data_IF_526039813513
#
_entry.id   IF_526039813513
#
_cell.length_a   1.000
_cell.length_b   1.000
_cell.length_c   1.000
_cell.angle_alpha   90.00
_cell.angle_beta   90.00
_cell.angle_gamma   90.00
#
_symmetry.space_group_name_H-M   'P 1'
#
loop_
_entity.id
_entity.type
_entity.pdbx_description
1 polymer ?
#
# COMPACT_ATOMS: atom_id res chain seq x y z
N UNK A 1 21.85 -21.96 -11.01
CA UNK A 1 20.44 -22.11 -11.55
C UNK A 1 20.13 -22.33 -12.60
N UNK A 2 19.49 -23.34 -13.01
CA UNK A 2 18.61 -23.36 -14.29
C UNK A 2 17.75 -22.19 -14.37
N UNK A 3 17.28 -21.98 -16.26
CA UNK A 3 16.52 -21.23 -16.87
C UNK A 3 14.90 -21.74 -16.03
N UNK A 4 14.94 -23.04 -16.31
CA UNK A 4 13.81 -23.65 -15.75
C UNK A 4 13.32 -23.43 -14.67
N UNK A 5 14.70 -23.74 -13.43
CA UNK A 5 13.86 -23.37 -12.42
C UNK A 5 13.60 -22.05 -11.85
N UNK A 6 14.01 -21.06 -12.57
CA UNK A 6 13.58 -19.75 -12.57
C UNK A 6 12.06 -19.26 -13.15
N UNK A 7 11.88 -20.03 -14.17
CA UNK A 7 10.39 -19.60 -14.54
C UNK A 7 9.52 -20.26 -13.72
N UNK A 8 9.56 -21.74 -13.02
CA UNK A 8 8.84 -21.82 -12.18
C UNK A 8 8.82 -21.18 -10.69
N UNK A 9 10.05 -20.67 -10.45
CA UNK A 9 9.84 -19.53 -8.88
C UNK A 9 9.06 -18.50 -9.51
N UNK A 10 9.01 -18.02 -10.75
CA UNK A 10 8.15 -16.75 -11.04
C UNK A 10 6.67 -17.19 -11.14
N UNK A 11 6.53 -18.40 -11.24
CA UNK A 11 5.13 -19.27 -11.21
C UNK A 11 4.48 -19.16 -10.16
N UNK A 12 5.28 -19.80 -9.24
CA UNK A 12 4.84 -19.90 -7.80
C UNK A 12 5.00 -18.15 -6.95
N UNK A 13 5.96 -17.36 -7.33
CA UNK A 13 5.75 -16.11 -6.91
C UNK A 13 4.35 -15.55 -7.14
N UNK A 14 4.07 -15.17 -8.63
CA UNK A 14 2.67 -14.95 -9.12
C UNK A 14 1.09 -15.71 -8.17
N UNK A 15 1.55 -17.24 -8.33
CA UNK A 15 0.68 -17.99 -7.34
C UNK A 15 0.45 -17.26 -6.32
N UNK A 16 1.63 -17.07 -5.28
CA UNK A 16 1.62 -16.84 -3.88
C UNK A 16 0.93 -15.11 -4.04
N UNK A 17 1.32 -14.48 -4.20
CA UNK A 17 0.84 -13.03 -4.88
C UNK A 17 -0.92 -13.02 -4.65
N UNK A 18 -1.32 -13.98 -5.52
CA UNK A 18 -2.57 -14.12 -6.13
C UNK A 18 -3.74 -14.16 -4.44
N UNK A 19 -2.90 -15.43 -4.17
CA UNK A 19 -3.24 -16.38 -3.10
C UNK A 19 -3.20 -15.03 -1.63
N UNK A 20 -2.45 -14.35 -1.50
CA UNK A 20 -1.95 -13.51 -0.58
C UNK A 20 -3.11 -12.06 -0.45
N UNK A 21 -3.63 -11.68 -1.58
CA UNK A 21 -4.49 -10.80 -2.61
C UNK A 21 -6.14 -11.35 -2.27
N UNK A 22 -5.91 -12.18 -2.37
CA UNK A 22 -7.22 -13.25 -1.89
C UNK A 22 -7.56 -13.84 -0.54
N UNK A 23 -6.72 -12.85 0.45
CA UNK A 23 -6.73 -13.55 1.62
C UNK A 23 -6.15 -15.06 2.24
N UNK A 24 -5.95 -15.89 1.03
CA UNK A 24 -5.41 -16.98 1.62
C UNK A 24 -3.76 -16.93 2.00
N UNK A 25 -3.64 -16.67 2.87
CA UNK A 25 -2.08 -15.97 4.00
C UNK A 25 -1.56 -17.57 3.87
N UNK A 26 -2.21 -18.72 4.23
CA UNK A 26 -1.12 -19.98 4.25
C UNK A 26 -0.95 -20.22 2.79
N UNK A 27 -1.39 -20.59 2.24
CA UNK A 27 -1.27 -20.71 0.57
C UNK A 27 -0.39 -19.76 -0.36
N UNK A 28 -0.43 -18.43 -0.12
CA UNK A 28 0.51 -17.61 -0.09
C UNK A 28 1.91 -17.61 0.44
N UNK A 29 2.05 -18.30 1.49
CA UNK A 29 3.14 -18.56 1.99
C UNK A 29 3.40 -19.86 2.01
N UNK A 30 3.12 -20.59 1.36
CA UNK A 30 3.78 -22.41 0.52
C UNK A 30 4.17 -22.26 -0.44
N UNK A 31 3.73 -21.01 -1.74
CA UNK A 31 3.93 -20.65 -2.65
C UNK A 31 5.11 -19.67 -3.02
N UNK A 32 5.31 -18.76 -1.89
CA UNK A 32 6.48 -18.20 -1.56
C UNK A 32 7.77 -18.62 -1.46
N UNK A 33 7.45 -19.53 -0.14
CA UNK A 33 8.66 -20.58 0.57
C UNK A 33 9.49 -21.13 -0.98
N UNK A 34 8.23 -21.94 -1.83
CA UNK A 34 8.72 -22.56 -2.28
C UNK A 34 9.57 -22.05 -3.85
N UNK A 35 9.01 -20.57 -3.87
CA UNK A 35 10.01 -19.85 -4.98
C UNK A 35 11.23 -19.42 -4.44
N UNK A 36 11.01 -19.07 -2.84
CA UNK A 36 12.77 -18.49 -2.22
C UNK A 36 13.34 -19.38 -2.10
N UNK A 37 13.12 -21.15 -2.35
CA UNK A 37 13.99 -21.97 -2.18
C UNK A 37 14.65 -22.49 -3.67
N UNK A 38 13.56 -22.18 -4.68
CA UNK A 38 14.50 -22.46 -5.63
C UNK A 38 15.02 -20.49 -6.52
N UNK A 39 15.20 -19.83 -5.72
CA UNK A 39 15.75 -18.78 -6.23
C UNK A 39 17.38 -18.34 -4.90
N UNK A 40 18.31 -17.73 -5.97
CA UNK A 40 19.27 -17.39 -5.35
C UNK A 40 19.30 -16.81 -4.53
N UNK A 41 19.33 -16.54 -3.02
CA UNK A 41 19.50 -15.68 -2.06
C UNK A 41 19.76 -14.31 -1.95
N UNK A 42 20.83 -14.40 -2.82
CA UNK A 42 21.48 -12.76 -3.32
C UNK A 42 20.87 -12.27 -4.42
N UNK A 43 20.02 -12.56 -5.24
CA UNK A 43 19.76 -12.36 -6.39
C UNK A 43 18.67 -11.10 -6.09
N UNK A 44 18.24 -10.42 -6.72
CA UNK A 44 17.61 -9.22 -6.65
C UNK A 44 15.57 -9.64 -6.71
N UNK A 45 15.30 -10.84 -7.60
CA UNK A 45 14.41 -11.36 -7.60
C UNK A 45 14.20 -12.24 -6.09
N UNK A 46 14.72 -12.68 -5.71
CA UNK A 46 15.19 -14.04 -4.57
C UNK A 46 14.68 -12.66 -3.29
N UNK A 47 15.68 -11.34 -3.52
CA UNK A 47 15.08 -10.60 -2.41
C UNK A 47 13.54 -10.00 -2.65
N UNK A 48 13.06 -9.83 -3.56
CA UNK A 48 11.85 -9.23 -3.84
C UNK A 48 11.10 -10.66 -3.49
N UNK A 49 10.90 -11.62 -3.65
CA UNK A 49 10.12 -12.75 -3.28
C UNK A 49 10.19 -13.15 -1.88
N UNK A 50 11.23 -12.97 -1.02
CA UNK A 50 11.50 -12.83 0.42
C UNK A 50 10.59 -12.07 0.93
N UNK A 51 10.96 -11.06 0.67
CA UNK A 51 10.13 -9.70 0.92
C UNK A 51 8.93 -9.63 1.29
N UNK A 52 7.97 -10.42 0.37
CA UNK A 52 6.87 -10.30 -0.13
C UNK A 52 6.21 -12.11 1.05
N UNK A 53 7.26 -12.42 1.19
CA UNK A 53 6.68 -13.78 2.39
C UNK A 53 7.30 -13.29 3.35
N UNK A 54 7.91 -12.24 3.79
CA UNK A 54 7.74 -11.79 5.35
C UNK A 54 6.86 -10.88 5.30
N UNK A 55 5.84 -10.30 4.57
CA UNK A 55 4.43 -9.80 4.49
C UNK A 55 3.80 -11.16 4.72
N UNK A 56 3.43 -12.40 3.82
CA UNK A 56 2.71 -13.18 3.92
C UNK A 56 2.96 -13.75 5.37
N UNK A 57 4.04 -14.15 5.99
CA UNK A 57 4.31 -14.52 7.36
C UNK A 57 3.87 -13.79 8.34
N UNK A 58 3.67 -12.30 7.84
CA UNK A 58 2.88 -11.62 8.76
C UNK A 58 1.21 -11.52 9.18
N UNK A 59 0.87 -11.47 7.93
CA UNK A 59 -0.88 -11.90 7.53
C UNK A 59 -1.42 -13.32 8.30
N UNK A 60 -0.34 -13.95 8.00
CA UNK A 60 -0.96 -15.68 8.51
C UNK A 60 -0.60 -15.41 10.03
N UNK A 61 0.17 -14.43 11.13
CA UNK A 61 0.40 -15.03 12.04
C UNK A 61 1.03 -15.35 12.87
N UNK A 62 2.46 -15.60 11.91
CA UNK A 62 3.89 -16.10 12.06
C UNK A 62 4.59 -15.40 11.99
N UNK A 63 4.51 -13.87 12.76
CA UNK A 63 5.68 -12.95 13.11
C UNK A 63 6.46 -13.16 13.73
N UNK A 64 7.38 -14.20 14.41
CA UNK A 64 8.23 -14.51 14.65
C UNK A 64 9.34 -14.75 13.23
N UNK A 65 8.38 -15.47 12.26
CA UNK A 65 9.41 -16.04 10.95
C UNK A 65 9.37 -15.16 10.35
N UNK A 66 8.43 -13.88 10.11
CA UNK A 66 8.71 -12.73 9.66
C UNK A 66 9.72 -11.88 9.73
N UNK A 67 9.98 -11.92 11.84
CA UNK A 67 11.29 -10.80 12.05
C UNK A 67 12.22 -12.15 11.91
N UNK A 68 12.39 -12.91 11.92
CA UNK A 68 13.81 -13.78 11.62
C UNK A 68 14.35 -13.69 9.89
N UNK A 69 13.31 -13.69 9.38
CA UNK A 69 13.40 -12.98 7.79
C UNK A 69 13.73 -12.20 7.53
N UNK A 70 13.23 -10.89 7.97
CA UNK A 70 14.05 -9.15 8.40
C UNK A 70 14.93 -9.10 8.72
N UNK A 71 15.30 -9.74 9.71
CA UNK A 71 16.83 -10.08 10.02
C UNK A 71 18.20 -10.76 9.49
N UNK A 72 17.69 -11.31 8.76
CA UNK A 72 18.50 -11.98 7.41
C UNK A 72 18.47 -11.07 6.07
N UNK A 73 17.91 -10.44 5.87
CA UNK A 73 17.24 -9.42 4.67
C UNK A 73 17.59 -8.17 4.92
N UNK A 74 18.01 -7.53 6.26
CA UNK A 74 18.59 -6.12 6.37
C UNK A 74 20.29 -6.47 5.73
N UNK A 75 20.65 -7.26 5.52
CA UNK A 75 22.48 -7.55 5.02
C UNK A 75 22.25 -7.83 3.54
N UNK A 76 21.02 -8.12 3.09
CA UNK A 76 21.48 -8.26 1.45
C UNK A 76 21.48 -7.31 0.59
N UNK A 77 22.63 -7.94 -0.37
CA UNK A 77 23.33 -6.93 -1.10
C UNK A 77 22.58 -5.96 -1.68
N UNK A 78 21.47 -6.64 -2.65
CA UNK A 78 20.70 -5.40 -3.04
C UNK A 78 19.75 -4.82 -2.44
N UNK A 79 20.26 -3.15 -2.34
CA UNK A 79 20.26 -2.00 -1.31
C UNK A 79 18.36 -1.93 -1.18
N UNK A 80 17.80 -2.03 -2.16
CA UNK A 80 16.36 -1.54 -1.65
C UNK A 80 15.70 -2.79 -0.84
N UNK A 81 15.55 -4.43 -1.12
CA UNK A 81 15.76 -5.17 -0.33
C UNK A 81 16.12 -5.10 0.93
N UNK A 82 17.52 -4.79 1.49
CA UNK A 82 17.76 -4.42 2.43
C UNK A 82 16.98 -3.15 3.62
N UNK A 83 16.75 -2.43 2.89
CA UNK A 83 15.95 -0.74 3.07
C UNK A 83 14.56 -1.26 3.65
N UNK A 84 13.70 -2.06 2.73
CA UNK A 84 12.40 -2.31 2.69
C UNK A 84 12.70 -3.43 4.16
N UNK A 85 13.34 -4.08 4.14
CA UNK A 85 13.70 -5.29 5.13
C UNK A 85 14.13 -4.60 7.10
N UNK A 86 14.87 -3.61 6.88
CA UNK A 86 15.05 -2.83 8.29
C UNK A 86 13.65 -1.93 8.77
N UNK A 87 12.81 -1.30 7.29
CA UNK A 87 11.94 -0.46 7.50
C UNK A 87 10.90 -1.71 8.18
N UNK A 88 10.46 -2.64 7.60
CA UNK A 88 9.76 -3.75 8.31
C UNK A 88 9.83 -4.22 9.71
N UNK A 89 11.28 -4.67 9.85
CA UNK A 89 11.69 -4.73 11.15
C UNK A 89 11.53 -3.77 12.44
N UNK A 90 11.48 -2.64 11.99
CA UNK A 90 10.85 -1.54 13.10
C UNK A 90 9.61 -1.57 13.55
N UNK A 91 8.89 -2.05 12.60
CA UNK A 91 7.21 -2.23 12.56
C UNK A 91 7.14 -3.21 13.68
N UNK A 92 7.60 -4.31 13.11
CA UNK A 92 6.95 -5.62 13.62
C UNK A 92 7.44 -5.71 15.02
N UNK A 93 9.33 -4.71 15.07
CA UNK A 93 9.52 -4.69 16.39
C UNK A 93 9.39 -3.75 17.77
N UNK A 94 7.95 -3.04 17.17
CA UNK A 94 7.71 -2.07 17.72
C UNK A 94 6.70 -2.53 18.92
N UNK A 95 7.09 -1.60 20.32
CA UNK A 95 6.51 -2.42 21.98
C UNK A 95 4.89 -1.64 21.13
N UNK A 96 4.32 -2.60 21.92
CA UNK A 96 2.69 -2.28 22.22
C UNK A 96 2.54 -1.06 23.08
N UNK A 97 1.55 -0.07 22.52
CA UNK A 97 1.75 1.36 23.68
C UNK A 97 0.69 0.69 24.33
N UNK A 98 1.04 1.04 25.47
CA UNK A 98 -0.05 0.81 26.45
C UNK A 98 -1.13 1.79 26.72
N UNK A 99 -1.95 1.34 26.62
CA UNK A 99 -3.58 2.13 26.70
C UNK A 99 -4.18 2.38 28.22
N UNK A 100 -3.86 2.84 28.72
CA UNK A 100 -4.34 3.32 30.08
C UNK A 100 -6.28 3.84 30.12
N UNK A 101 -6.93 2.97 31.21
CA UNK A 101 -8.31 3.11 31.30
C UNK A 101 -8.53 4.81 31.47
N UNK A 102 -7.84 5.25 32.32
CA UNK A 102 -7.87 6.54 32.68
C UNK A 102 -8.10 7.55 30.79
N UNK A 103 -7.88 7.26 30.22
CA UNK A 103 -7.81 7.67 28.46
C UNK A 103 -8.63 6.96 27.77
N UNK A 104 -9.62 5.95 28.37
CA UNK A 104 -10.59 4.99 27.32
C UNK A 104 -12.19 5.44 27.84
N UNK A 105 -13.04 5.63 26.77
CA UNK A 105 -14.31 5.85 27.12
C UNK A 105 -14.74 4.64 27.15
N UNK A 106 -15.16 3.78 28.44
CA UNK A 106 -15.71 2.36 28.82
C UNK A 106 -17.07 2.58 27.91
N UNK A 107 -16.88 1.38 26.70
CA UNK A 107 -17.87 1.24 26.21
C UNK A 107 -19.40 0.29 27.11
N UNK A 108 -20.33 0.69 27.64
CA UNK A 108 -21.13 -0.21 28.60
C UNK A 108 -21.58 -1.18 27.75
N UNK A 109 -21.61 -2.55 28.41
CA UNK A 109 -22.00 -3.84 28.18
C UNK A 109 -23.49 -3.28 27.28
N UNK A 110 -23.39 -3.80 26.13
CA UNK A 110 -24.89 -3.39 25.25
C UNK A 110 -25.47 -4.87 25.45
N UNK A 111 -25.24 -6.41 25.65
CA UNK A 111 -26.02 -7.39 25.63
C UNK A 111 -26.69 -8.01 26.48
N UNK A 112 -27.36 -6.87 27.84
CA UNK A 112 -27.78 -7.38 29.27
C UNK A 112 -29.17 -6.27 28.82
N UNK A 113 -29.33 -4.93 27.64
CA UNK A 113 -30.10 -4.35 26.98
C UNK A 113 -30.65 -5.45 26.57
N UNK A 114 -32.11 -5.10 27.46
CA UNK A 114 -33.62 -5.87 26.61
C UNK A 114 -33.51 -5.45 25.54
N UNK A 115 -33.48 -6.77 24.36
CA UNK A 115 -33.87 -6.08 23.05
C UNK A 115 -34.92 -5.24 22.72
N UNK A 116 -34.27 -4.06 22.45
CA UNK A 116 -35.35 -3.04 22.36
C UNK A 116 -35.91 -3.29 21.03
N UNK A 117 -37.04 -3.87 21.19
CA UNK A 117 -38.52 -3.66 20.50
C UNK A 117 -38.66 -2.08 20.27
N UNK A 118 -38.14 -1.38 19.83
CA UNK A 118 -38.13 -0.42 18.72
C UNK A 118 -38.35 -1.56 17.18
N UNK A 119 -39.17 -1.41 17.82
CA UNK A 119 -40.03 -1.55 15.92
C UNK A 119 -39.46 -0.48 15.50
N UNK A 120 -37.94 -0.09 14.81
CA UNK A 120 -38.24 0.19 13.74
C UNK A 120 -38.57 -0.46 12.74
N UNK A 121 -39.83 0.15 12.52
CA UNK A 121 -40.73 0.03 11.09
C UNK A 121 -39.91 0.95 10.43
N UNK A 122 -39.13 0.70 9.69
CA UNK A 122 -38.94 1.46 8.39
C UNK A 122 -39.95 1.15 7.14
N UNK A 123 -40.92 1.99 8.52
CA UNK A 123 -42.36 2.68 7.64
C UNK A 123 -41.96 3.59 6.60
N UNK A 124 -41.84 2.58 5.30
CA UNK A 124 -41.81 3.35 3.74
C UNK A 124 -43.14 4.79 3.72
N UNK A 125 -42.94 5.40 4.65
CA UNK A 125 -43.70 6.48 4.41
C UNK A 125 -42.96 7.32 3.69
N UNK A 126 -43.65 7.67 2.37
CA UNK A 126 -43.23 8.59 1.91
C UNK A 126 -43.10 9.99 2.55
N UNK A 127 -42.02 10.78 3.13
CA UNK A 127 -41.81 12.41 4.23
C UNK A 127 -42.84 12.94 3.02
N UNK A 128 -43.95 13.83 3.45
CA UNK A 128 -44.35 14.75 3.01
C UNK A 128 -43.52 15.69 3.47
N UNK A 129 -42.73 16.87 2.96
CA UNK A 129 -41.81 17.42 3.63
C UNK A 129 -41.72 18.26 4.78
N UNK A 130 -40.91 18.06 5.68
CA UNK A 130 -40.81 18.79 7.16
C UNK A 130 -39.72 18.62 7.34
N UNK A 131 -38.45 19.26 6.99
CA UNK A 131 -37.13 19.48 7.07
C UNK A 131 -36.52 18.64 8.64
N UNK A 132 -36.29 17.64 9.07
CA UNK A 132 -35.20 17.38 9.81
C UNK A 132 -34.14 18.28 10.14
N UNK A 133 -33.61 19.11 11.12
CA UNK A 133 -32.77 19.58 11.28
C UNK A 133 -31.23 18.48 11.36
N UNK A 134 -30.70 18.32 10.61
CA UNK A 134 -29.48 17.47 10.92
C UNK A 134 -28.62 18.57 11.99
N UNK A 135 -27.79 17.49 12.86
CA UNK A 135 -26.81 17.89 13.65
C UNK A 135 -26.05 18.42 12.56
N UNK A 136 -25.56 19.86 13.18
CA UNK A 136 -24.44 20.68 11.81
C UNK A 136 -23.17 19.87 11.98
N UNK A 137 -22.90 18.95 10.86
CA UNK A 137 -21.81 18.61 10.13
C UNK A 137 -21.11 20.14 10.49
N UNK A 138 -19.67 20.29 11.11
CA UNK A 138 -19.19 21.10 11.02
C UNK A 138 -18.54 21.15 9.51
N UNK A 139 -19.60 21.84 8.89
CA UNK A 139 -19.27 21.73 7.12
C UNK A 139 -17.38 22.04 7.16
N UNK A 140 -16.60 21.44 6.67
CA UNK A 140 -15.38 21.69 6.60
C UNK A 140 -15.49 23.46 6.19
N UNK A 141 -14.95 24.05 6.87
CA UNK A 141 -15.13 25.72 5.80
C UNK A 141 -14.46 25.40 4.79
N UNK A 142 -15.23 25.35 3.50
CA UNK A 142 -14.88 24.75 2.30
C UNK A 142 -13.53 26.50 2.04
N UNK A 143 -12.62 25.50 2.24
CA UNK A 143 -11.03 26.55 1.91
C UNK A 143 -11.49 27.38 0.90
N UNK A 144 -11.34 28.73 0.93
CA UNK A 144 -12.22 30.03 0.38
C UNK A 144 -10.52 29.55 -0.95
N UNK A 145 -10.86 29.52 -2.16
CA UNK A 145 -10.10 29.02 -3.25
C UNK A 145 -9.25 30.36 -3.48
N UNK A 146 -10.18 31.54 -3.23
CA UNK A 146 -9.04 32.66 -3.56
C UNK A 146 -8.27 32.81 -2.37
N UNK A 147 -8.18 32.62 -1.34
CA UNK A 147 -6.81 32.57 -0.90
C UNK A 147 -5.71 31.12 -0.83
N UNK A 148 -5.72 30.67 -1.84
CA UNK A 148 -4.66 29.84 -2.12
C UNK A 148 -3.94 30.41 -3.25
N UNK A 149 -2.45 30.63 -3.27
CA UNK A 149 -1.90 31.83 -4.35
C UNK A 149 -1.88 30.61 -5.69
N UNK A 150 -2.92 31.33 -6.37
CA UNK A 150 -3.03 30.99 -8.15
C UNK A 150 -2.15 31.87 -8.69
N UNK A 151 -0.92 32.26 -8.58
CA UNK A 151 -0.21 32.96 -9.38
C UNK A 151 0.39 31.99 -10.76
N UNK A 152 0.52 32.76 -11.74
CA UNK A 152 0.86 31.93 -12.50
C UNK A 152 2.72 31.66 -12.52
N UNK A 153 2.90 30.15 -12.50
CA UNK A 153 4.49 30.03 -12.41
C UNK A 153 4.86 30.06 -13.17
N UNK A 154 5.68 31.13 -13.67
CA UNK A 154 6.50 31.58 -14.84
C UNK A 154 7.35 30.53 -15.82
N UNK A 155 7.58 29.95 -14.22
CA UNK A 155 9.03 28.13 -14.31
C UNK A 155 7.40 27.04 -15.37
N UNK A 156 6.51 27.09 -15.81
CA UNK A 156 5.88 26.26 -16.66
C UNK A 156 5.45 26.67 -17.90
N UNK A 157 5.90 28.34 -18.25
CA UNK A 157 5.94 28.72 -19.87
C UNK A 157 7.52 28.46 -20.17
N UNK A 158 8.29 28.68 -18.85
CA UNK A 158 9.87 28.62 -19.14
C UNK A 158 9.93 26.91 -19.87
N UNK A 159 9.33 26.19 -18.76
CA UNK A 159 9.59 25.00 -19.37
C UNK A 159 8.68 23.74 -20.56
N UNK A 160 7.51 24.78 -21.13
CA UNK A 160 7.00 24.44 -22.22
C UNK A 160 7.61 25.38 -23.51
N UNK A 161 8.28 25.98 -23.55
CA UNK A 161 9.58 26.92 -24.40
C UNK A 161 10.96 25.76 -24.29
N UNK A 162 11.14 25.52 -23.33
CA UNK A 162 12.26 24.54 -23.16
C UNK A 162 12.15 23.25 -24.16
N UNK A 163 10.76 22.71 -23.51
CA UNK A 163 10.74 21.67 -24.74
C UNK A 163 9.92 21.77 -25.95
N UNK A 164 9.74 22.77 -26.12
CA UNK A 164 9.58 23.03 -27.58
C UNK A 164 10.45 23.18 -28.63
N UNK A 165 11.65 24.12 -27.93
CA UNK A 165 12.50 24.35 -28.85
C UNK A 165 13.81 22.88 -29.01
N UNK A 166 13.46 21.94 -27.87
CA UNK A 166 14.30 20.54 -27.77
C UNK A 166 13.32 19.89 -29.29
N UNK A 167 12.30 19.88 -28.80
CA UNK A 167 11.79 19.08 -30.46
C UNK A 167 11.71 20.33 -31.52
N UNK A 168 12.01 20.98 -31.63
CA UNK A 168 12.37 21.78 -32.64
C UNK A 168 13.78 21.75 -33.43
N UNK A 169 14.51 21.53 -32.21
CA UNK A 169 15.86 21.34 -33.08
C UNK A 169 16.25 19.86 -33.24
N UNK A 170 15.64 18.68 -32.47
CA UNK A 170 15.48 17.56 -33.03
C UNK A 170 14.93 17.48 -34.26
N UNK A 171 13.84 17.94 -34.54
CA UNK A 171 13.24 18.18 -36.21
C UNK A 171 14.34 18.89 -37.06
N UNK A 172 14.82 19.51 -36.95
CA UNK A 172 16.11 20.62 -37.66
C UNK A 172 16.59 19.31 -37.83
N UNK A 173 17.71 18.64 -36.91
CA UNK A 173 18.52 18.12 -36.89
C UNK A 173 17.97 16.65 -37.96
N UNK A 174 17.10 16.21 -37.73
CA UNK A 174 16.72 14.96 -38.39
C UNK A 174 16.19 15.14 -39.85
N UNK A 175 15.65 16.84 -40.17
CA UNK A 175 15.59 17.19 -41.74
C UNK A 175 16.70 17.65 -42.25
N UNK A 176 18.04 18.70 -41.48
CA UNK A 176 19.24 18.81 -41.97
C UNK A 176 20.41 17.87 -42.01
N UNK A 177 19.79 16.51 -41.49
CA UNK A 177 21.02 15.53 -41.11
C UNK A 177 20.77 14.32 -42.36
N UNK A 178 20.28 14.75 -43.74
CA UNK A 178 20.05 14.39 -45.00
C UNK A 178 20.89 14.97 -45.52
N UNK A 179 22.49 14.57 -46.11
CA UNK A 179 23.29 15.04 -47.36
C UNK A 179 23.80 13.29 -47.77
N UNK A 180 23.34 13.07 -48.61
CA UNK A 180 23.74 11.66 -49.31
C UNK A 180 22.71 10.21 -49.16
#
# INVERSE_FOLDING_TARGET
MSAESIEIAKTRYQTGKIAFENGQYREAVENLEKASALLARNSRLGGEVEISLVTAYEAAGRTDDAIALCERLKRHPHFETSKQARRMLYILKAPKLKRPSEWMTQIPDLGALPDNELKITVAAKSPKSSQPQKPKLTEREFVDLSQVNTKDNRFIWVALITIGLTIFYLLWLSVSGAPV
#
